data_IF_944983525112
#
_entry.id   IF_944983525112
#
_cell.length_a   1.000
_cell.length_b   1.000
_cell.length_c   1.000
_cell.angle_alpha   90.00
_cell.angle_beta   90.00
_cell.angle_gamma   90.00
#
_symmetry.space_group_name_H-M   'P 1'
#
loop_
_entity.id
_entity.type
_entity.pdbx_description
1 polymer ?
#
# COMPACT_ATOMS: atom_id res chain seq x y z
N UNK A 1 -26.01 -20.83 -34.31
CA UNK A 1 -26.74 -19.69 -33.56
C UNK A 1 -26.21 -19.25 -32.61
N UNK A 2 -26.21 -18.04 -32.45
CA UNK A 2 -25.68 -17.75 -30.73
C UNK A 2 -26.38 -18.35 -29.48
N UNK A 3 -25.58 -18.80 -28.49
CA UNK A 3 -26.51 -18.80 -27.68
C UNK A 3 -27.04 -18.12 -26.22
N UNK A 4 -26.58 -16.58 -27.11
CA UNK A 4 -27.46 -15.83 -26.60
C UNK A 4 -28.35 -14.58 -27.35
N UNK A 5 -28.93 -15.32 -28.04
CA UNK A 5 -29.94 -14.80 -29.13
C UNK A 5 -30.92 -14.52 -27.75
N UNK A 6 -31.87 -13.82 -28.69
CA UNK A 6 -32.85 -13.12 -27.99
C UNK A 6 -34.26 -14.01 -28.34
N UNK A 7 -35.18 -14.68 -27.52
CA UNK A 7 -36.18 -15.18 -27.79
C UNK A 7 -37.10 -14.29 -29.17
N UNK A 8 -37.90 -14.81 -29.85
CA UNK A 8 -38.82 -14.38 -30.82
C UNK A 8 -40.31 -14.71 -30.19
N UNK A 9 -40.78 -13.86 -29.68
CA UNK A 9 -42.31 -14.09 -29.54
C UNK A 9 -43.51 -13.89 -29.88
N UNK A 10 -44.25 -14.99 -30.33
CA UNK A 10 -45.26 -14.78 -31.29
C UNK A 10 -46.47 -14.84 -30.77
N UNK A 11 -47.54 -14.87 -31.67
CA UNK A 11 -49.08 -15.10 -31.05
C UNK A 11 -49.33 -16.41 -31.04
N UNK A 12 -49.62 -17.36 -29.79
CA UNK A 12 -50.09 -18.31 -30.10
C UNK A 12 -49.17 -19.35 -30.16
N UNK A 13 -48.21 -19.09 -29.76
CA UNK A 13 -46.70 -19.96 -29.51
C UNK A 13 -47.52 -20.75 -28.05
N UNK A 14 -46.51 -21.88 -27.44
CA UNK A 14 -46.99 -22.79 -26.54
C UNK A 14 -45.55 -22.41 -26.02
N UNK A 15 -45.80 -21.92 -24.40
CA UNK A 15 -44.48 -21.44 -23.50
C UNK A 15 -43.94 -22.89 -22.98
N UNK A 16 -42.64 -22.80 -23.22
CA UNK A 16 -41.92 -24.05 -22.30
C UNK A 16 -40.65 -23.12 -21.66
N UNK A 17 -40.57 -23.99 -20.95
CA UNK A 17 -39.35 -23.54 -19.51
C UNK A 17 -38.19 -23.07 -20.14
N UNK A 18 -37.81 -23.60 -21.55
CA UNK A 18 -36.95 -23.05 -22.40
C UNK A 18 -36.57 -22.01 -22.71
N UNK A 19 -38.20 -21.15 -22.67
CA UNK A 19 -38.49 -19.76 -23.71
C UNK A 19 -37.59 -18.79 -22.44
N UNK A 20 -38.09 -19.22 -20.92
CA UNK A 20 -38.07 -18.35 -20.21
C UNK A 20 -36.24 -18.51 -19.50
N UNK A 21 -35.76 -19.69 -19.88
CA UNK A 21 -34.16 -19.87 -19.66
C UNK A 21 -33.54 -19.06 -20.60
N UNK A 22 -34.29 -18.91 -22.08
CA UNK A 22 -33.19 -18.33 -23.01
C UNK A 22 -33.39 -16.93 -22.49
N UNK A 23 -34.41 -16.14 -22.64
CA UNK A 23 -34.68 -15.38 -22.23
C UNK A 23 -33.68 -14.33 -21.38
N UNK A 24 -33.82 -15.07 -19.96
CA UNK A 24 -32.79 -15.19 -19.00
C UNK A 24 -31.18 -14.82 -19.47
N UNK A 25 -30.75 -15.66 -20.07
CA UNK A 25 -29.53 -15.78 -20.68
C UNK A 25 -29.36 -14.50 -21.95
N UNK A 26 -30.45 -14.00 -22.24
CA UNK A 26 -30.22 -12.81 -23.41
C UNK A 26 -30.23 -11.90 -23.02
N UNK A 27 -30.88 -11.95 -21.43
CA UNK A 27 -30.76 -10.17 -20.46
C UNK A 27 -29.39 -10.47 -19.79
N UNK A 28 -29.21 -11.54 -19.36
CA UNK A 28 -27.62 -11.28 -18.74
C UNK A 28 -26.85 -10.83 -19.46
N UNK A 29 -26.32 -11.53 -21.03
CA UNK A 29 -25.67 -11.08 -21.46
C UNK A 29 -25.73 -9.73 -22.43
N UNK A 30 -26.84 -9.37 -22.34
CA UNK A 30 -26.99 -7.52 -22.51
C UNK A 30 -26.54 -6.97 -21.32
N UNK A 31 -26.98 -6.92 -20.53
CA UNK A 31 -26.70 -6.44 -19.34
C UNK A 31 -24.85 -6.32 -19.28
N UNK A 32 -24.09 -7.45 -18.94
CA UNK A 32 -22.81 -7.78 -19.33
C UNK A 32 -22.04 -7.20 -20.30
N UNK A 33 -22.73 -7.10 -21.33
CA UNK A 33 -22.37 -6.24 -22.62
C UNK A 33 -22.50 -4.99 -22.87
N UNK A 34 -23.36 -4.18 -21.96
CA UNK A 34 -23.26 -3.13 -21.83
C UNK A 34 -22.64 -2.41 -20.25
N UNK A 35 -21.86 -2.71 -19.65
CA UNK A 35 -21.82 -2.50 -18.42
C UNK A 35 -20.11 -3.01 -18.68
N UNK A 36 -20.05 -3.89 -19.01
CA UNK A 36 -18.10 -3.78 -18.84
C UNK A 36 -17.63 -2.78 -19.91
N UNK A 37 -17.70 -2.39 -20.98
CA UNK A 37 -17.64 -0.97 -21.16
C UNK A 37 -16.92 0.12 -20.99
N UNK A 38 -18.01 0.57 -19.43
CA UNK A 38 -17.86 1.68 -18.39
C UNK A 38 -16.83 1.17 -17.78
N UNK A 39 -16.16 0.21 -17.25
CA UNK A 39 -15.04 0.40 -16.77
C UNK A 39 -13.74 -0.56 -16.48
N UNK A 40 -12.53 -0.08 -16.48
CA UNK A 40 -11.89 -1.34 -16.70
C UNK A 40 -11.94 -1.85 -15.62
N UNK A 41 -11.86 -3.24 -15.28
CA UNK A 41 -11.90 -3.84 -13.89
C UNK A 41 -13.19 -4.02 -13.22
N UNK A 42 -14.36 -4.19 -14.61
CA UNK A 42 -15.96 -4.21 -13.69
C UNK A 42 -16.00 -5.26 -12.58
N UNK A 43 -14.66 -6.57 -11.88
CA UNK A 43 -15.36 -7.53 -11.26
C UNK A 43 -14.72 -6.71 -9.78
N UNK A 44 -14.73 -7.93 -9.12
CA UNK A 44 -14.15 -7.87 -7.49
C UNK A 44 -15.07 -7.62 -6.29
N UNK A 45 -14.43 -7.61 -5.43
CA UNK A 45 -15.39 -6.93 -3.74
C UNK A 45 -15.27 -6.16 -3.66
N UNK A 46 -16.88 -5.76 -3.29
CA UNK A 46 -17.04 -4.34 -2.58
C UNK A 46 -16.92 -4.39 -1.16
N UNK A 47 -17.07 -5.66 -0.26
CA UNK A 47 -16.93 -6.37 1.05
C UNK A 47 -16.66 -7.43 0.67
N UNK A 48 -15.37 -7.25 1.84
CA UNK A 48 -14.86 -8.69 2.20
C UNK A 48 -14.38 -8.62 3.77
N UNK A 49 -14.84 -9.59 4.12
CA UNK A 49 -14.92 -10.27 5.71
C UNK A 49 -14.54 -11.55 5.95
N UNK A 50 -13.26 -11.95 6.40
CA UNK A 50 -12.72 -13.30 6.63
C UNK A 50 -12.38 -13.50 8.15
N UNK A 51 -12.65 -15.06 8.47
CA UNK A 51 -12.97 -15.48 9.38
C UNK A 51 -12.06 -15.22 10.31
N UNK A 52 -11.39 -14.81 11.32
CA UNK A 52 -9.87 -14.83 11.95
C UNK A 52 -9.64 -15.59 12.62
N UNK A 53 -10.88 -16.40 13.51
CA UNK A 53 -11.25 -17.48 14.33
C UNK A 53 -10.46 -18.54 13.86
N UNK A 54 -11.14 -19.18 12.42
CA UNK A 54 -11.01 -19.86 11.73
C UNK A 54 -9.53 -19.97 11.20
N UNK A 55 -9.12 -18.45 10.74
CA UNK A 55 -7.65 -19.00 10.31
C UNK A 55 -6.63 -19.80 11.29
N UNK A 56 -6.90 -19.00 12.78
CA UNK A 56 -5.89 -19.82 13.67
C UNK A 56 -6.17 -21.23 13.79
N UNK A 57 -7.71 -21.73 13.24
CA UNK A 57 -7.15 -23.08 13.14
C UNK A 57 -7.20 -24.19 12.06
N UNK A 58 -5.97 -23.14 11.01
CA UNK A 58 -5.82 -23.80 9.49
C UNK A 58 -7.04 -23.73 8.78
N UNK A 59 -7.93 -22.94 8.85
CA UNK A 59 -9.30 -23.12 7.78
C UNK A 59 -9.19 -21.88 7.63
N UNK A 60 -9.67 -21.31 5.95
CA UNK A 60 -10.16 -19.86 5.55
C UNK A 60 -11.72 -20.37 5.42
N UNK A 61 -12.19 -19.27 5.57
CA UNK A 61 -13.48 -18.77 5.67
C UNK A 61 -14.05 -17.71 5.33
N UNK A 62 -14.93 -17.43 4.81
CA UNK A 62 -16.04 -16.10 4.48
C UNK A 62 -16.81 -15.73 5.27
N UNK A 63 -16.81 -14.65 5.97
CA UNK A 63 -17.92 -13.84 6.97
C UNK A 63 -19.15 -13.65 5.99
N UNK A 64 -18.21 -12.05 5.38
CA UNK A 64 -19.45 -11.65 4.81
C UNK A 64 -18.17 -11.01 3.01
N UNK A 65 -19.20 -11.34 1.70
CA UNK A 65 -18.66 -11.02 0.72
C UNK A 65 -19.23 -10.63 -0.30
N UNK A 66 -19.47 -9.04 -0.88
CA UNK A 66 -20.46 -8.66 -1.76
C UNK A 66 -19.35 -8.08 -3.28
N UNK A 67 -19.77 -8.30 -4.43
CA UNK A 67 -18.68 -8.22 -5.75
C UNK A 67 -19.67 -8.52 -7.05
N UNK A 68 -18.53 -8.67 -7.90
CA UNK A 68 -18.78 -9.22 -9.01
C UNK A 68 -18.02 -10.15 -9.81
N UNK A 69 -18.06 -11.54 -9.90
CA UNK A 69 -17.51 -12.35 -10.90
C UNK A 69 -16.50 -11.70 -12.24
N UNK A 70 -15.72 -12.37 -12.80
CA UNK A 70 -15.03 -11.39 -13.67
C UNK A 70 -16.03 -12.09 -15.01
N UNK A 71 -17.19 -13.25 -15.17
CA UNK A 71 -18.11 -13.32 -15.91
C UNK A 71 -19.41 -12.36 -15.35
N UNK A 72 -19.23 -11.14 -14.80
CA UNK A 72 -20.06 -10.27 -14.56
C UNK A 72 -21.32 -10.49 -13.29
N UNK A 73 -21.00 -12.20 -12.83
CA UNK A 73 -22.05 -12.77 -12.00
C UNK A 73 -21.75 -12.14 -10.54
N UNK A 74 -23.34 -11.45 -10.05
CA UNK A 74 -23.08 -10.71 -8.63
C UNK A 74 -23.32 -11.56 -7.26
N UNK A 75 -22.83 -11.38 -5.99
CA UNK A 75 -22.63 -12.45 -5.13
C UNK A 75 -23.12 -11.53 -3.73
N UNK A 76 -23.49 -11.61 -3.09
CA UNK A 76 -23.66 -11.35 -2.01
C UNK A 76 -24.11 -12.61 -0.89
N UNK A 77 -23.00 -12.67 0.28
CA UNK A 77 -23.02 -13.61 1.66
C UNK A 77 -22.79 -12.96 2.13
N UNK A 78 -23.61 -13.11 3.53
CA UNK A 78 -24.73 -14.32 3.71
C UNK A 78 -25.75 -14.07 3.09
N UNK A 79 -26.26 -12.77 2.69
CA UNK A 79 -27.74 -12.03 2.52
C UNK A 79 -28.47 -12.79 0.99
N UNK A 80 -27.66 -13.07 0.08
CA UNK A 80 -28.25 -13.74 -1.09
C UNK A 80 -28.05 -15.01 -1.52
N UNK A 81 -26.71 -15.39 -0.79
CA UNK A 81 -25.71 -16.30 -1.37
C UNK A 81 -25.35 -17.09 -0.13
N UNK A 82 -25.45 -18.67 0.12
CA UNK A 82 -24.42 -19.32 1.00
C UNK A 82 -23.17 -19.28 1.11
N UNK A 83 -22.56 -18.82 2.17
CA UNK A 83 -20.84 -18.75 2.45
C UNK A 83 -20.76 -19.89 1.95
N UNK A 84 -19.48 -20.53 1.57
CA UNK A 84 -18.96 -21.12 0.68
C UNK A 84 -18.10 -21.70 2.26
N UNK A 85 -18.14 -23.51 1.53
CA UNK A 85 -17.87 -24.37 2.68
C UNK A 85 -16.18 -24.23 3.30
N UNK A 86 -15.90 -23.77 4.77
CA UNK A 86 -14.50 -23.08 5.44
C UNK A 86 -13.79 -24.11 4.90
N UNK A 87 -12.59 -23.85 3.98
CA UNK A 87 -11.29 -24.87 3.03
C UNK A 87 -10.28 -24.80 3.56
N UNK A 88 -10.16 -26.10 4.58
CA UNK A 88 -8.94 -26.92 4.87
C UNK A 88 -7.61 -26.68 3.94
N UNK A 89 -7.06 -25.81 4.04
CA UNK A 89 -5.58 -25.57 3.77
C UNK A 89 -4.82 -26.48 3.91
N UNK A 90 -3.98 -27.06 2.89
CA UNK A 90 -2.83 -27.78 2.79
C UNK A 90 -1.83 -27.52 3.83
N UNK A 91 -1.08 -28.57 4.32
CA UNK A 91 0.62 -27.99 5.89
C UNK A 91 1.33 -27.57 4.58
N UNK A 92 1.46 -27.99 3.48
CA UNK A 92 2.27 -27.94 2.32
C UNK A 92 2.44 -26.80 1.30
N UNK A 93 1.02 -25.97 1.75
CA UNK A 93 0.91 -24.73 0.88
C UNK A 93 1.95 -23.30 1.03
N UNK A 94 2.43 -22.76 0.21
CA UNK A 94 3.41 -21.80 0.60
C UNK A 94 2.98 -20.57 -0.77
N UNK A 95 2.61 -19.36 -0.56
CA UNK A 95 2.82 -18.58 -0.94
C UNK A 95 1.23 -18.86 -2.25
N UNK A 96 0.45 -19.45 -1.66
CA UNK A 96 -0.54 -20.11 -2.39
C UNK A 96 -1.72 -18.76 -2.39
N UNK A 97 -2.48 -18.47 -3.76
CA UNK A 97 -3.83 -17.46 -3.92
C UNK A 97 -4.99 -18.90 -3.54
N UNK A 98 -5.93 -18.09 -2.77
CA UNK A 98 -6.80 -18.68 -2.42
C UNK A 98 -8.11 -18.02 -2.95
N UNK A 99 -9.22 -18.67 -4.11
CA UNK A 99 -10.13 -17.90 -4.93
C UNK A 99 -11.25 -18.15 -4.38
N UNK A 100 -12.17 -17.08 -4.43
CA UNK A 100 -13.73 -17.46 -4.08
C UNK A 100 -14.28 -17.58 -6.00
N UNK A 101 -14.59 -18.75 -6.39
CA UNK A 101 -15.28 -19.75 -7.50
C UNK A 101 -16.23 -19.98 -7.81
N UNK A 102 -17.17 -19.89 -8.72
CA UNK A 102 -18.13 -19.90 -9.56
C UNK A 102 -18.24 -20.96 -10.50
N UNK A 103 -18.51 -22.17 -10.89
CA UNK A 103 -18.55 -22.70 -12.05
C UNK A 103 -18.79 -21.94 -13.26
N UNK A 104 -18.14 -22.41 -14.23
CA UNK A 104 -18.47 -21.52 -15.60
C UNK A 104 -20.14 -21.99 -16.50
N UNK A 105 -20.45 -21.02 -17.16
CA UNK A 105 -21.94 -21.75 -17.54
C UNK A 105 -21.65 -21.68 -18.66
N UNK A 106 -21.78 -22.96 -19.29
CA UNK A 106 -21.60 -23.63 -20.27
C UNK A 106 -23.21 -24.25 -20.62
N UNK A 107 -22.89 -24.02 -22.12
CA UNK A 107 -24.07 -25.28 -22.80
C UNK A 107 -24.72 -26.09 -23.04
N UNK A 108 -25.14 -26.76 -22.59
CA UNK A 108 -25.79 -28.73 -22.55
C UNK A 108 -25.35 -28.75 -21.23
N UNK A 109 -24.30 -28.08 -20.09
CA UNK A 109 -24.25 -28.57 -18.18
C UNK A 109 -25.95 -28.42 -18.25
N UNK A 110 -26.12 -29.48 -16.89
CA UNK A 110 -26.77 -28.88 -15.91
C UNK A 110 -26.60 -27.72 -14.93
N UNK A 111 -27.22 -26.70 -15.02
CA UNK A 111 -26.91 -25.65 -13.97
C UNK A 111 -27.17 -25.46 -12.65
N UNK A 112 -28.13 -26.15 -12.38
CA UNK A 112 -28.97 -26.61 -10.98
C UNK A 112 -28.66 -27.95 -10.30
N UNK A 113 -28.53 -28.04 -9.13
CA UNK A 113 -28.52 -29.24 -8.44
C UNK A 113 -29.28 -29.38 -7.07
N UNK A 114 -30.00 -29.86 -6.69
CA UNK A 114 -30.47 -29.93 -5.52
C UNK A 114 -30.22 -30.07 -4.02
N UNK A 115 -30.08 -29.72 -2.73
CA UNK A 115 -29.39 -29.25 -2.03
C UNK A 115 -28.94 -30.91 -0.92
N UNK A 116 -27.80 -31.12 -0.52
CA UNK A 116 -27.65 -32.15 -0.32
C UNK A 116 -26.62 -33.32 -1.58
N UNK A 117 -26.95 -32.75 -3.05
CA UNK A 117 -25.92 -33.39 -3.77
C UNK A 117 -24.83 -33.02 -4.35
N UNK A 118 -24.16 -33.92 -4.82
CA UNK A 118 -22.95 -33.52 -5.29
C UNK A 118 -22.93 -32.49 -6.42
N UNK A 119 -22.27 -31.00 -5.81
CA UNK A 119 -22.10 -29.81 -6.33
C UNK A 119 -21.80 -30.19 -8.43
N UNK A 120 -20.92 -30.82 -8.23
CA UNK A 120 -20.22 -31.20 -9.63
C UNK A 120 -20.33 -29.86 -10.64
N UNK A 121 -20.67 -29.48 -11.83
CA UNK A 121 -20.10 -28.76 -12.20
C UNK A 121 -21.43 -27.36 -12.61
N UNK A 122 -22.69 -27.77 -11.73
CA UNK A 122 -23.40 -26.51 -11.49
C UNK A 122 -23.24 -25.64 -10.79
N UNK A 123 -23.75 -24.42 -11.22
CA UNK A 123 -23.75 -23.11 -10.44
C UNK A 123 -24.68 -22.69 -9.33
N UNK A 124 -26.13 -23.75 -9.65
CA UNK A 124 -26.96 -22.93 -8.06
C UNK A 124 -27.57 -24.16 -7.53
N UNK A 125 -27.47 -24.34 -6.33
CA UNK A 125 -28.37 -25.10 -5.61
C UNK A 125 -29.59 -25.02 -5.33
N UNK A 126 -30.43 -25.62 -6.00
CA UNK A 126 -32.16 -25.38 -5.52
C UNK A 126 -32.53 -25.83 -4.19
N UNK A 127 -33.57 -24.86 -3.87
CA UNK A 127 -33.99 -25.22 -2.35
C UNK A 127 -35.16 -24.34 -2.47
N UNK A 128 -36.65 -25.38 -2.31
CA UNK A 128 -37.89 -24.80 -2.10
C UNK A 128 -37.82 -23.92 -1.48
N UNK A 129 -38.39 -22.67 -1.55
CA UNK A 129 -39.30 -21.44 -0.73
C UNK A 129 -40.37 -21.06 -0.84
N UNK A 130 -41.30 -20.45 0.41
CA UNK A 130 -42.59 -20.54 0.10
C UNK A 130 -42.46 -19.11 0.15
N UNK A 131 -42.70 -18.40 -1.47
CA UNK A 131 -42.52 -17.20 -1.57
C UNK A 131 -44.23 -16.53 -1.69
N UNK A 132 -44.53 -15.65 -1.21
CA UNK A 132 -45.69 -14.40 -1.21
C UNK A 132 -46.11 -13.95 -2.64
N UNK A 133 -47.15 -13.66 -2.65
CA UNK A 133 -47.70 -13.08 -4.14
C UNK A 133 -47.82 -11.66 -3.45
N UNK A 134 -47.54 -11.17 -3.70
CA UNK A 134 -46.84 -9.34 -3.48
C UNK A 134 -48.45 -8.67 -3.94
N UNK A 135 -49.17 -9.22 -4.69
CA UNK A 135 -50.20 -8.57 -5.32
C UNK A 135 -51.43 -9.10 -4.69
N UNK A 136 -52.01 -10.13 -3.68
CA UNK A 136 -52.56 -10.91 -3.36
C UNK A 136 -52.94 -10.05 -1.74
N UNK A 137 -54.28 -9.54 -1.82
CA UNK A 137 -54.97 -8.99 -0.07
C UNK A 137 -54.50 -9.84 0.72
N UNK A 138 -54.14 -11.04 0.74
CA UNK A 138 -54.37 -11.77 1.57
C UNK A 138 -53.11 -12.47 1.63
N UNK A 139 -52.52 -13.32 2.95
CA UNK A 139 -51.06 -13.95 2.77
C UNK A 139 -51.28 -15.39 1.84
N UNK A 140 -51.20 -15.08 0.47
CA UNK A 140 -50.55 -16.13 -0.58
C UNK A 140 -49.80 -16.42 -0.73
N UNK A 141 -48.96 -17.91 -0.13
CA UNK A 141 -47.73 -18.41 -0.82
C UNK A 141 -47.79 -19.40 -1.43
N UNK A 142 -46.30 -19.02 -2.44
CA UNK A 142 -46.44 -20.87 -2.81
C UNK A 142 -45.13 -20.89 -2.94
N UNK A 143 -44.61 -22.69 -3.01
CA UNK A 143 -43.49 -22.94 -3.05
C UNK A 143 -43.36 -23.20 -4.62
N UNK A 144 -41.58 -22.13 -4.34
CA UNK A 144 -40.66 -21.82 -5.32
C UNK A 144 -39.44 -22.00 -5.09
N UNK A 145 -38.94 -23.29 -6.15
CA UNK A 145 -37.77 -23.65 -6.39
C UNK A 145 -36.90 -22.43 -6.38
N UNK A 146 -36.10 -21.68 -5.63
CA UNK A 146 -34.65 -20.73 -5.65
C UNK A 146 -33.61 -21.38 -5.68
N UNK A 147 -32.84 -20.45 -6.68
CA UNK A 147 -31.30 -21.19 -6.56
C UNK A 147 -30.50 -20.39 -6.15
N UNK A 148 -29.80 -20.72 -5.13
CA UNK A 148 -28.40 -19.88 -4.41
C UNK A 148 -27.29 -20.11 -4.99
N UNK A 149 -25.89 -19.44 -5.27
CA UNK A 149 -25.36 -19.99 -6.49
C UNK A 149 -23.82 -20.82 -5.30
N UNK A 150 -23.92 -21.79 -6.15
CA UNK A 150 -22.93 -22.76 -5.45
C UNK A 150 -21.52 -22.38 -5.43
N UNK A 151 -21.06 -21.49 -4.71
CA UNK A 151 -19.97 -20.48 -4.35
C UNK A 151 -18.79 -22.02 -3.60
N UNK A 152 -17.86 -21.51 -4.11
CA UNK A 152 -16.68 -22.19 -3.36
C UNK A 152 -15.10 -21.60 -3.23
N UNK A 153 -14.18 -22.33 -2.07
CA UNK A 153 -13.21 -21.38 -2.14
C UNK A 153 -12.17 -22.84 -2.72
N UNK A 154 -11.42 -21.97 -3.45
CA UNK A 154 -10.30 -22.79 -4.41
C UNK A 154 -8.94 -22.03 -4.02
N UNK A 155 -7.80 -23.70 -4.34
CA UNK A 155 -6.47 -23.00 -4.56
C UNK A 155 -6.46 -23.01 -6.09
N UNK A 156 -5.11 -22.87 -6.57
CA UNK A 156 -4.67 -22.77 -7.74
C UNK A 156 -4.59 -24.38 -8.41
N UNK A 157 -4.24 -25.01 -7.27
CA UNK A 157 -4.11 -26.32 -7.60
C UNK A 157 -5.37 -27.31 -7.59
N UNK A 158 -6.70 -26.75 -7.43
CA UNK A 158 -7.95 -27.01 -7.92
C UNK A 158 -8.22 -27.23 -8.82
N UNK A 159 -7.72 -26.58 -9.86
CA UNK A 159 -7.53 -26.35 -11.82
C UNK A 159 -9.25 -25.21 -11.97
N UNK A 160 -8.53 -23.97 -11.31
CA UNK A 160 -9.27 -22.99 -11.24
C UNK A 160 -10.13 -22.43 -12.95
N UNK A 161 -9.27 -23.37 -14.14
CA UNK A 161 -9.84 -22.38 -15.05
C UNK A 161 -11.18 -23.10 -15.74
N UNK A 162 -11.89 -23.66 -14.72
CA UNK A 162 -13.34 -24.25 -15.69
C UNK A 162 -14.48 -23.40 -14.56
N UNK A 163 -14.12 -22.07 -13.94
CA UNK A 163 -14.69 -21.45 -13.05
C UNK A 163 -14.77 -19.81 -13.20
N UNK A 164 -15.52 -19.14 -12.91
CA UNK A 164 -15.47 -17.39 -12.82
C UNK A 164 -14.83 -17.40 -11.53
N UNK A 165 -13.63 -17.20 -11.30
CA UNK A 165 -12.53 -16.89 -10.00
C UNK A 165 -12.02 -15.72 -9.78
N UNK A 166 -11.97 -15.39 -8.96
CA UNK A 166 -11.36 -14.06 -8.06
C UNK A 166 -10.20 -14.36 -6.99
N UNK A 167 -9.07 -13.77 -6.80
CA UNK A 167 -8.69 -14.00 -5.27
C UNK A 167 -9.57 -13.37 -4.06
N UNK A 168 -9.00 -14.15 -3.37
CA UNK A 168 -9.62 -13.72 -1.96
C UNK A 168 -8.59 -13.37 -1.22
N UNK A 169 -7.55 -13.97 -0.63
CA UNK A 169 -5.98 -14.21 -0.45
C UNK A 169 -5.05 -14.47 -0.59
N UNK A 170 -4.00 -14.47 -0.03
CA UNK A 170 -2.89 -15.32 -0.29
C UNK A 170 -1.98 -15.65 0.80
N UNK A 171 -1.98 -17.01 1.03
CA UNK A 171 -1.39 -17.42 2.31
C UNK A 171 -0.09 -17.79 2.30
N UNK A 172 0.68 -17.02 2.90
CA UNK A 172 2.23 -17.12 3.06
C UNK A 172 2.37 -18.76 3.45
N UNK A 173 1.97 -18.92 4.66
CA UNK A 173 2.54 -20.29 5.14
C UNK A 173 1.48 -20.71 6.25
N UNK A 174 1.42 -21.96 6.52
CA UNK A 174 0.76 -22.64 7.87
C UNK A 174 1.69 -23.09 8.99
N UNK A 175 1.25 -22.16 10.04
CA UNK A 175 2.07 -22.60 11.45
C UNK A 175 2.23 -23.75 11.61
N UNK A 176 3.23 -24.41 12.72
CA UNK A 176 3.15 -25.79 13.06
C UNK A 176 1.88 -25.34 14.10
N UNK A 177 1.33 -24.34 14.54
CA UNK A 177 0.26 -24.35 15.87
C UNK A 177 -1.11 -24.29 14.68
N UNK A 178 -0.89 -24.21 13.24
CA UNK A 178 -1.92 -24.84 12.50
C UNK A 178 -2.62 -23.58 12.09
N UNK A 179 -2.15 -22.46 12.54
CA UNK A 179 -2.30 -20.83 12.23
C UNK A 179 -2.16 -20.84 10.68
N UNK A 180 -2.80 -20.19 9.65
CA UNK A 180 -2.90 -19.66 8.82
C UNK A 180 -1.89 -18.05 8.58
N UNK A 181 -1.52 -17.96 8.01
CA UNK A 181 -0.46 -16.71 7.88
C UNK A 181 -1.15 -15.95 6.94
N UNK A 182 -1.22 -15.00 6.61
CA UNK A 182 -1.95 -14.20 5.17
C UNK A 182 -0.57 -13.53 5.51
N UNK A 183 -0.79 -13.16 3.43
CA UNK A 183 -0.09 -12.10 3.15
C UNK A 183 -0.64 -10.47 3.17
N UNK A 184 -0.15 -9.56 4.25
CA UNK A 184 -0.55 -8.46 4.25
C UNK A 184 -0.12 -7.40 3.11
N UNK A 185 0.48 -7.79 2.51
CA UNK A 185 0.59 -7.15 0.96
C UNK A 185 -0.35 -7.26 -0.12
N UNK A 186 -1.01 -8.12 0.01
CA UNK A 186 -1.88 -9.29 -1.50
C UNK A 186 -3.11 -8.06 -0.95
N UNK A 187 -3.35 -7.70 -2.11
CA UNK A 187 -4.50 -6.80 -2.26
C UNK A 187 -5.25 -7.55 -3.68
N UNK A 188 -6.73 -8.07 -3.37
CA UNK A 188 -7.51 -8.91 -3.97
C UNK A 188 -7.86 -8.11 -4.99
N UNK A 189 -8.51 -8.03 -6.03
CA UNK A 189 -9.46 -7.41 -6.94
C UNK A 189 -10.59 -6.76 -6.73
N UNK A 190 -10.70 -5.32 -6.65
CA UNK A 190 -11.87 -4.78 -5.78
C UNK A 190 -12.53 -3.53 -7.18
N UNK A 191 -13.84 -3.45 -6.42
CA UNK A 191 -14.85 -2.95 -6.90
C UNK A 191 -14.93 -1.16 -6.22
N UNK A 192 -14.65 -1.75 -4.52
CA UNK A 192 -14.42 -0.49 -3.71
C UNK A 192 -12.96 -0.56 -3.23
N UNK A 193 -11.96 0.38 -3.42
CA UNK A 193 -11.20 0.76 -2.31
C UNK A 193 -10.98 0.73 -0.85
N UNK A 194 -12.19 0.60 -0.16
CA UNK A 194 -12.31 0.29 1.26
C UNK A 194 -12.94 -1.04 1.74
N UNK A 195 -12.60 -1.78 0.62
CA UNK A 195 -12.87 -3.46 1.04
C UNK A 195 -11.73 -3.68 1.29
N UNK A 196 -10.44 -3.43 0.69
CA UNK A 196 -8.78 -4.00 1.32
C UNK A 196 -8.60 -2.71 2.72
N UNK A 197 -8.00 -3.52 3.34
CA UNK A 197 -7.44 -2.98 5.09
C UNK A 197 -6.10 -2.28 4.19
N UNK A 198 -5.10 -2.19 3.53
CA UNK A 198 -3.88 -2.17 3.01
C UNK A 198 -4.19 -0.32 2.40
N UNK A 199 -4.99 -0.08 1.52
CA UNK A 199 -5.50 0.57 0.68
C UNK A 199 -6.34 1.67 1.68
N UNK A 200 -7.14 1.09 2.45
CA UNK A 200 -8.37 2.23 3.14
C UNK A 200 -6.96 2.72 4.04
N UNK A 201 -5.97 1.64 5.11
CA UNK A 201 -5.04 2.62 5.82
C UNK A 201 -4.31 3.28 4.90
N UNK A 202 -3.49 3.25 3.84
CA UNK A 202 -2.75 4.43 3.06
C UNK A 202 -3.81 5.31 2.45
N UNK A 203 -4.81 5.55 2.35
CA UNK A 203 -5.54 6.44 2.00
C UNK A 203 -5.84 7.60 3.41
N UNK A 204 -5.85 6.87 4.17
CA UNK A 204 -5.71 7.52 5.38
C UNK A 204 -4.61 8.29 6.13
N UNK A 205 -3.79 7.77 5.98
CA UNK A 205 -2.16 8.01 6.09
C UNK A 205 -2.12 8.99 4.75
N UNK A 206 -2.11 9.08 3.73
CA UNK A 206 -1.51 9.93 2.42
C UNK A 206 -2.43 11.59 3.23
N UNK A 207 -3.80 11.08 3.61
CA UNK A 207 -4.46 12.44 4.27
C UNK A 207 -3.82 13.33 5.25
N UNK A 208 -3.28 12.28 6.36
CA UNK A 208 -2.90 12.82 7.43
C UNK A 208 -1.79 13.81 6.97
N UNK A 209 -0.89 12.92 6.15
CA UNK A 209 0.86 13.38 5.46
C UNK A 209 0.16 14.87 4.53
N UNK A 210 -0.94 14.86 4.03
CA UNK A 210 -0.87 16.01 2.97
C UNK A 210 -1.54 17.35 3.81
N UNK A 211 -2.01 17.12 5.01
CA UNK A 211 -2.31 17.89 5.80
C UNK A 211 -1.16 18.50 6.77
N UNK A 212 -0.08 17.66 6.91
CA UNK A 212 0.66 18.03 7.93
C UNK A 212 1.65 19.02 6.88
N UNK A 213 1.88 18.79 5.94
CA UNK A 213 2.67 19.20 4.45
C UNK A 213 1.91 20.68 4.35
N UNK A 214 0.85 20.30 4.21
CA UNK A 214 0.22 21.82 3.89
C UNK A 214 0.59 23.00 5.04
N UNK A 215 0.07 22.33 6.15
CA UNK A 215 -0.03 23.46 7.69
C UNK A 215 1.46 23.80 7.92
N UNK A 216 2.47 22.59 7.30
CA UNK A 216 4.02 23.34 7.55
C UNK A 216 4.64 24.25 6.57
N UNK A 217 3.74 23.94 5.40
CA UNK A 217 4.17 24.84 4.06
C UNK A 217 3.55 26.41 3.96
N UNK A 218 2.47 26.22 4.79
CA UNK A 218 1.57 27.50 4.66
C UNK A 218 2.27 28.40 5.48
N UNK A 219 2.83 27.72 6.90
CA UNK A 219 3.77 28.63 7.96
C UNK A 219 5.37 29.37 7.48
N UNK A 220 5.83 28.01 6.64
CA UNK A 220 6.95 28.83 5.90
C UNK A 220 6.50 30.02 5.26
N UNK A 221 5.99 29.73 3.90
CA UNK A 221 5.51 30.68 3.11
C UNK A 221 4.92 32.29 3.75
N UNK A 222 4.13 31.93 4.83
CA UNK A 222 3.95 33.61 5.52
C UNK A 222 5.14 33.42 6.67
N UNK A 223 6.19 33.11 6.73
CA UNK A 223 7.11 33.67 7.18
C UNK A 223 8.36 34.25 6.55
N UNK A 224 8.43 33.89 5.67
CA UNK A 224 9.47 34.45 3.88
C UNK A 224 9.35 35.55 4.02
N UNK A 225 9.29 36.55 4.42
CA UNK A 225 8.97 37.90 3.75
C UNK A 225 10.18 38.35 2.82
N UNK A 226 10.89 37.73 2.19
CA UNK A 226 12.15 37.95 1.15
C UNK A 226 12.22 37.26 -0.05
N UNK A 227 11.76 37.84 -1.19
CA UNK A 227 11.55 36.77 -2.13
C UNK A 227 12.88 36.16 -2.87
N UNK A 228 12.80 34.85 -2.43
CA UNK A 228 13.78 34.06 -3.21
C UNK A 228 13.67 32.99 -3.99
N UNK A 229 14.34 32.19 -4.59
CA UNK A 229 13.75 30.80 -5.40
C UNK A 229 13.64 29.72 -4.83
N UNK A 230 14.01 29.48 -3.55
CA UNK A 230 13.48 29.07 -2.62
C UNK A 230 11.76 29.01 -1.56
N UNK A 231 11.52 30.44 -1.87
CA UNK A 231 10.03 30.99 -1.53
C UNK A 231 8.85 30.29 -2.29
N UNK A 232 9.53 30.54 -4.19
CA UNK A 232 9.14 30.19 -5.13
C UNK A 232 8.77 28.46 -5.02
N UNK A 233 9.93 27.80 -4.57
CA UNK A 233 9.62 26.40 -4.66
C UNK A 233 8.53 25.87 -3.10
N UNK A 234 8.38 26.56 -2.14
CA UNK A 234 7.57 26.36 -1.54
C UNK A 234 6.32 26.64 -1.63
N UNK A 235 6.04 27.89 -2.20
CA UNK A 235 4.55 28.41 -2.61
C UNK A 235 3.91 27.06 -3.83
N UNK A 236 4.99 27.01 -4.63
CA UNK A 236 4.48 25.77 -5.81
C UNK A 236 4.43 24.74 -5.44
N UNK A 237 4.73 23.74 -3.76
CA UNK A 237 4.51 22.50 -3.31
C UNK A 237 3.19 23.03 -2.52
N UNK A 238 3.28 23.91 -2.04
CA UNK A 238 2.00 24.28 -1.22
C UNK A 238 0.80 24.06 -2.33
N UNK A 239 0.98 24.97 -3.35
CA UNK A 239 -0.13 25.38 -4.35
C UNK A 239 -0.41 23.22 -4.83
N UNK A 240 0.26 22.48 -5.23
CA UNK A 240 0.61 21.25 -5.08
C UNK A 240 -0.43 20.35 -3.85
N UNK A 241 0.07 21.08 -2.80
CA UNK A 241 -0.91 20.08 -1.24
C UNK A 241 -1.98 20.63 -1.57
N UNK A 242 -2.38 21.90 -1.91
CA UNK A 242 -3.65 22.48 -1.63
C UNK A 242 -4.60 22.08 -2.76
N UNK A 243 -3.97 21.74 -4.08
CA UNK A 243 -4.85 20.68 -4.82
C UNK A 243 -5.26 19.42 -4.30
N UNK A 244 -3.96 19.13 -3.91
CA UNK A 244 -4.50 17.32 -3.59
C UNK A 244 -4.75 16.89 -2.80
N UNK A 245 -4.71 17.42 -1.52
CA UNK A 245 -5.53 17.47 -0.44
C UNK A 245 -6.97 17.39 -0.16
N UNK A 246 -7.84 18.36 -1.34
CA UNK A 246 -9.17 18.50 -1.37
C UNK A 246 -9.89 17.46 -1.88
N UNK A 247 -8.90 16.93 -2.82
CA UNK A 247 -9.36 15.91 -4.12
C UNK A 247 -9.36 14.73 -3.38
N UNK A 248 -8.03 14.32 -2.81
CA UNK A 248 -7.88 12.55 -1.60
C UNK A 248 -8.90 12.81 -0.64
N UNK A 249 -9.18 14.02 -0.18
CA UNK A 249 -10.55 14.21 1.02
C UNK A 249 -12.04 13.88 0.42
N UNK A 250 -12.01 14.28 -0.87
CA UNK A 250 -13.50 14.20 -1.54
C UNK A 250 -13.33 12.39 -1.82
N UNK A 251 -12.24 11.88 -2.54
CA UNK A 251 -12.29 10.54 -3.26
C UNK A 251 -12.14 9.99 -1.63
N UNK A 252 -11.63 10.23 -0.96
CA UNK A 252 -11.91 9.33 0.42
C UNK A 252 -13.85 9.20 1.58
N UNK A 253 -14.57 9.87 1.18
CA UNK A 253 -15.90 10.20 1.21
C UNK A 253 -16.78 9.40 0.38
N UNK A 254 -15.93 8.94 -1.49
CA UNK A 254 -17.14 8.13 -2.17
C UNK A 254 -17.21 6.77 -1.84
N UNK A 255 -18.36 5.98 -1.63
CA UNK A 255 -18.30 4.92 -1.81
C UNK A 255 -19.44 4.41 -3.11
N UNK A 256 -19.37 3.79 -3.82
CA UNK A 256 -17.88 2.77 -4.32
C UNK A 256 -17.00 3.79 -4.74
N UNK A 257 -15.65 3.80 -4.29
CA UNK A 257 -14.37 4.41 -5.39
C UNK A 257 -13.84 2.90 -6.13
N UNK A 258 -13.81 3.11 -7.04
CA UNK A 258 -13.08 2.27 -7.79
C UNK A 258 -11.48 2.26 -7.79
N UNK A 259 -10.80 1.35 -7.22
CA UNK A 259 -9.25 1.20 -7.63
C UNK A 259 -8.54 2.09 -8.69
N UNK A 260 -8.55 1.62 -9.70
CA UNK A 260 -8.59 2.25 -10.82
C UNK A 260 -8.49 3.93 -11.03
N UNK A 261 -9.18 4.40 -11.01
CA UNK A 261 -9.70 5.92 -10.57
C UNK A 261 -8.80 6.32 -9.21
N UNK A 262 -8.67 5.51 -7.95
CA UNK A 262 -7.84 6.14 -6.99
C UNK A 262 -6.02 5.64 -7.36
N UNK A 263 -5.88 4.81 -8.17
CA UNK A 263 -4.46 4.88 -8.84
C UNK A 263 -4.30 5.57 -9.68
N UNK A 264 -4.90 6.28 -11.00
CA UNK A 264 -4.55 7.62 -11.72
C UNK A 264 -4.12 8.86 -10.82
N UNK A 265 -5.29 9.35 -9.60
CA UNK A 265 -4.97 9.78 -9.00
C UNK A 265 -3.30 9.95 -8.57
N UNK A 266 -2.92 8.66 -7.45
CA UNK A 266 -1.65 8.29 -7.15
C UNK A 266 -0.62 8.84 -7.73
N UNK A 267 -0.69 8.12 -9.31
CA UNK A 267 0.31 8.01 -10.14
C UNK A 267 0.38 9.78 -10.64
N UNK A 268 -0.66 10.30 -10.84
CA UNK A 268 -0.45 11.66 -11.05
C UNK A 268 0.04 12.53 -9.83
N UNK A 269 -0.68 12.36 -8.53
CA UNK A 269 0.25 13.13 -7.42
C UNK A 269 1.61 12.84 -7.45
N UNK A 270 2.23 11.45 -7.30
CA UNK A 270 3.44 10.98 -7.26
C UNK A 270 4.35 11.58 -8.47
N UNK A 271 4.13 11.88 -9.62
CA UNK A 271 4.44 12.66 -10.74
C UNK A 271 5.08 14.17 -10.56
N UNK A 272 3.85 14.55 -10.02
CA UNK A 272 4.08 16.12 -9.43
C UNK A 272 4.91 16.17 -8.49
N UNK A 273 5.42 15.38 -7.37
CA UNK A 273 5.43 15.75 -6.16
C UNK A 273 7.64 15.09 -6.87
N UNK A 274 7.81 14.27 -7.70
CA UNK A 274 8.92 14.08 -7.97
C UNK A 274 9.63 15.46 -8.54
N UNK A 275 9.16 16.23 -8.82
CA UNK A 275 9.22 17.63 -9.44
C UNK A 275 10.68 18.09 -8.59
N UNK A 276 10.16 18.37 -7.07
CA UNK A 276 10.86 18.43 -5.88
C UNK A 276 11.69 17.72 -5.16
N UNK A 277 11.12 15.87 -5.51
CA UNK A 277 11.78 15.20 -4.74
C UNK A 277 12.56 14.46 -5.31
N UNK A 278 12.96 14.16 -7.06
CA UNK A 278 13.42 13.65 -7.57
C UNK A 278 14.88 14.24 -7.99
N UNK A 279 16.33 13.77 -7.96
CA UNK A 279 16.86 14.17 -8.37
C UNK A 279 17.55 14.78 -9.64
N UNK A 280 16.81 13.89 -10.51
CA UNK A 280 16.83 14.30 -11.82
C UNK A 280 14.95 14.92 -12.52
N UNK A 281 14.53 15.72 -11.19
CA UNK A 281 12.70 16.06 -11.30
C UNK A 281 12.24 15.45 -12.40
N UNK A 282 12.23 14.24 -12.38
CA UNK A 282 11.52 13.03 -13.45
C UNK A 282 11.04 12.01 -12.53
N UNK A 283 9.40 11.36 -13.13
CA UNK A 283 9.12 10.57 -12.37
C UNK A 283 9.85 8.67 -12.51
N UNK A 284 10.04 8.19 -11.64
CA UNK A 284 10.12 6.97 -12.14
C UNK A 284 8.72 6.35 -12.82
N UNK A 285 9.31 5.36 -13.52
CA UNK A 285 8.20 4.70 -14.37
C UNK A 285 7.35 3.81 -13.24
N UNK A 286 6.03 4.10 -12.86
CA UNK A 286 5.51 3.16 -12.38
C UNK A 286 4.24 2.52 -13.71
N UNK A 287 4.29 0.77 -12.83
CA UNK A 287 3.94 -0.35 -13.56
C UNK A 287 2.00 0.10 -14.10
N UNK A 288 1.59 -0.64 -15.56
CA UNK A 288 0.77 -0.32 -15.38
C UNK A 288 -0.26 -0.83 -14.49
N UNK A 289 -1.61 -0.38 -14.59
CA UNK A 289 -2.81 -0.92 -13.51
C UNK A 289 -3.22 -2.78 -13.86
N UNK A 290 -2.97 -2.96 -13.24
CA UNK A 290 -3.38 -4.23 -13.20
C UNK A 290 -4.81 -4.46 -12.21
N UNK A 291 -5.50 -5.08 -12.74
CA UNK A 291 -6.68 -5.16 -12.24
C UNK A 291 -7.23 -6.65 -10.95
N UNK A 292 -6.69 -7.88 -11.49
CA UNK A 292 -5.60 -8.99 -10.50
C UNK A 292 -4.96 -8.85 -10.03
N UNK A 293 -3.96 -8.27 -9.99
CA UNK A 293 -3.11 -7.83 -9.28
C UNK A 293 -2.42 -6.12 -8.68
N UNK A 294 -3.40 -6.11 -7.52
CA UNK A 294 -3.34 -4.71 -7.26
C UNK A 294 -2.23 -4.38 -6.41
N UNK A 295 -1.80 -5.19 -6.22
CA UNK A 295 -0.83 -5.03 -5.14
C UNK A 295 0.44 -4.53 -5.92
N UNK A 296 0.85 -5.39 -7.10
CA UNK A 296 2.02 -4.96 -7.67
C UNK A 296 1.47 -3.10 -8.55
N UNK A 297 0.53 -2.92 -8.87
CA UNK A 297 0.17 -1.90 -9.31
C UNK A 297 0.48 -1.05 -8.23
N UNK A 298 -0.29 -1.20 -6.95
CA UNK A 298 -0.33 0.55 -5.94
C UNK A 298 1.17 0.46 -4.95
N UNK A 299 1.94 -1.15 -4.80
CA UNK A 299 3.15 -1.05 -3.83
C UNK A 299 3.60 0.33 -4.50
N UNK A 300 4.28 0.03 -5.61
CA UNK A 300 5.39 1.24 -6.10
C UNK A 300 5.11 2.45 -5.71
N UNK A 301 3.35 2.84 -5.93
CA UNK A 301 3.24 4.51 -6.19
C UNK A 301 2.97 4.92 -4.99
N UNK A 302 2.37 3.98 -3.75
CA UNK A 302 2.46 4.21 -2.42
C UNK A 302 3.72 4.37 -1.98
N UNK A 303 4.57 3.52 -2.03
CA UNK A 303 6.20 3.67 -1.80
C UNK A 303 6.03 5.05 -2.04
N UNK A 304 6.26 5.74 -3.60
CA UNK A 304 6.76 6.88 -4.05
C UNK A 304 6.59 8.02 -3.17
N UNK A 305 4.68 7.98 -2.75
CA UNK A 305 4.51 9.43 -1.82
C UNK A 305 4.78 9.22 -0.85
N UNK A 306 4.78 8.15 0.01
CA UNK A 306 5.38 8.19 1.21
C UNK A 306 6.63 9.10 1.78
N UNK A 307 8.01 8.47 0.48
CA UNK A 307 9.25 8.91 0.08
C UNK A 307 9.36 10.38 0.13
N UNK A 308 8.43 11.08 -0.78
CA UNK A 308 8.16 12.54 -1.23
C UNK A 308 7.67 13.26 -0.17
N UNK A 309 7.08 12.87 0.19
CA UNK A 309 5.75 13.47 1.23
C UNK A 309 6.75 13.72 2.83
N UNK A 310 7.55 12.58 2.74
CA UNK A 310 8.41 12.39 4.44
C UNK A 310 10.27 13.17 3.97
N UNK A 311 10.54 13.22 2.56
CA UNK A 311 11.50 14.31 2.09
C UNK A 311 11.11 15.65 2.51
N UNK A 312 9.58 16.19 2.43
CA UNK A 312 9.14 17.62 2.33
C UNK A 312 9.01 17.78 3.59
N UNK A 313 9.46 16.89 4.71
CA UNK A 313 9.34 17.63 6.06
C UNK A 313 10.11 18.23 6.52
N UNK A 314 11.41 18.41 5.88
CA UNK A 314 12.61 19.40 6.28
C UNK A 314 13.53 20.04 5.15
N UNK A 315 13.21 21.47 4.50
CA UNK A 315 13.86 22.16 4.91
C UNK A 315 14.74 22.66 5.90
N UNK A 316 14.72 22.53 7.17
CA UNK A 316 15.75 22.34 8.14
C UNK A 316 16.90 21.79 8.61
N UNK A 317 17.01 20.84 7.72
CA UNK A 317 17.69 19.52 7.53
C UNK A 317 18.82 20.26 6.23
N UNK A 318 19.95 20.25 6.19
CA UNK A 318 20.94 20.43 5.07
C UNK A 318 21.47 19.31 4.94
N UNK A 319 22.31 18.73 4.27
CA UNK A 319 23.00 17.77 4.30
C UNK A 319 24.27 18.19 3.74
N UNK A 320 25.40 18.04 4.34
CA UNK A 320 26.64 18.48 4.70
C UNK A 320 27.87 17.53 3.81
N UNK A 321 27.62 17.35 2.65
CA UNK A 321 28.60 16.42 1.72
C UNK A 321 29.59 15.75 2.82
N UNK A 322 30.13 14.69 2.60
CA UNK A 322 31.46 13.92 3.34
C UNK A 322 32.09 13.31 2.65
N UNK A 323 33.23 14.14 2.51
CA UNK A 323 34.56 13.07 1.72
C UNK A 323 35.90 12.47 2.32
N UNK A 324 35.62 11.42 2.09
CA UNK A 324 36.68 10.27 2.80
C UNK A 324 38.50 10.91 2.18
N UNK A 325 39.21 10.97 3.02
CA UNK A 325 40.66 10.63 3.01
C UNK A 325 41.37 9.89 3.41
N UNK A 326 42.78 10.45 2.98
CA UNK A 326 43.62 9.04 3.67
C UNK A 326 43.34 8.70 4.79
N UNK A 327 43.77 7.96 5.63
CA UNK A 327 44.06 7.26 6.75
C UNK A 327 42.91 7.56 7.76
N UNK A 328 41.66 7.33 7.12
CA UNK A 328 40.46 6.96 8.17
C UNK A 328 39.90 8.76 8.71
N UNK A 329 40.32 9.32 7.58
CA UNK A 329 40.14 10.97 7.91
C UNK A 329 38.51 11.17 7.17
N UNK A 330 37.64 11.48 7.39
CA UNK A 330 36.71 12.50 6.69
C UNK A 330 36.26 13.87 6.84
N UNK A 331 36.02 14.38 6.01
CA UNK A 331 36.21 16.04 6.07
C UNK A 331 34.27 16.08 5.18
N UNK A 332 34.35 16.88 6.28
CA UNK A 332 32.42 17.48 6.00
C UNK A 332 33.14 19.13 5.62
N UNK A 333 33.13 19.86 4.52
CA UNK A 333 33.51 21.23 4.24
C UNK A 333 32.10 22.56 4.52
N UNK A 334 32.31 22.85 5.49
CA UNK A 334 30.86 24.10 5.94
C UNK A 334 30.88 25.09 5.53
N UNK A 335 30.20 25.40 3.91
CA UNK A 335 30.18 26.52 3.63
C UNK A 335 29.47 27.44 4.34
N UNK A 336 28.24 27.32 4.65
CA UNK A 336 27.40 28.85 5.47
C UNK A 336 27.92 28.45 7.24
N UNK A 337 28.35 28.85 7.52
CA UNK A 337 29.00 29.14 9.09
C UNK A 337 27.56 29.55 10.18
N UNK A 338 27.27 30.77 9.17
CA UNK A 338 25.86 30.85 10.19
C UNK A 338 25.10 29.61 10.77
N UNK A 339 25.42 28.53 10.24
CA UNK A 339 24.86 26.93 10.78
C UNK A 339 25.46 26.46 11.81
N UNK A 340 26.74 27.02 12.33
CA UNK A 340 27.45 26.71 13.89
C UNK A 340 26.72 27.40 15.11
N UNK A 341 26.04 28.80 14.53
CA UNK A 341 25.51 29.07 15.68
C UNK A 341 23.78 28.70 15.86
N UNK A 342 23.15 28.57 14.55
CA UNK A 342 21.77 28.19 14.60
C UNK A 342 21.07 27.18 14.30
N UNK A 343 22.60 25.97 14.20
CA UNK A 343 21.84 24.69 13.76
C UNK A 343 22.40 23.44 15.11
N UNK A 344 22.23 22.27 15.09
CA UNK A 344 22.46 21.07 15.61
C UNK A 344 22.83 20.41 14.58
N UNK A 345 23.87 19.76 14.49
CA UNK A 345 24.74 18.96 13.66
C UNK A 345 24.93 17.42 14.26
N UNK A 346 23.93 16.82 13.12
CA UNK A 346 23.56 14.94 13.53
C UNK A 346 24.94 14.42 12.47
N UNK A 347 25.24 13.37 13.13
CA UNK A 347 25.98 12.57 12.40
C UNK A 347 25.10 11.00 12.21
N UNK A 348 24.97 10.88 11.29
CA UNK A 348 24.26 9.48 11.29
C UNK A 348 25.39 8.34 10.48
N UNK A 349 25.42 7.26 10.99
CA UNK A 349 26.13 6.17 11.06
C UNK A 349 25.36 4.80 10.54
N UNK A 350 26.41 4.28 9.12
CA UNK A 350 25.42 2.88 9.50
C UNK A 350 27.00 1.66 9.07
N UNK A 351 26.75 0.51 9.52
CA UNK A 351 27.69 -0.15 9.25
C UNK A 351 27.15 -1.74 9.53
N UNK A 352 27.81 -2.53 8.73
CA UNK A 352 27.36 -4.08 9.40
C UNK A 352 27.94 -4.87 10.69
N UNK A 353 27.60 -4.39 11.44
CA UNK A 353 27.34 -4.37 13.22
C UNK A 353 26.52 -4.02 14.05
N UNK A 354 26.13 -4.94 14.85
CA UNK A 354 24.67 -4.23 16.15
C UNK A 354 24.74 -2.90 16.01
N UNK A 355 23.99 -2.38 16.01
CA UNK A 355 23.24 -0.93 16.12
C UNK A 355 23.66 -0.84 17.60
N UNK A 356 23.72 -1.42 18.47
CA UNK A 356 24.20 -1.58 20.12
C UNK A 356 25.48 -1.39 20.40
N UNK A 357 26.46 -2.09 19.69
CA UNK A 357 27.63 -2.22 19.05
C UNK A 357 28.19 -0.55 18.90
N UNK A 358 27.77 -0.10 17.73
CA UNK A 358 27.77 1.48 17.76
C UNK A 358 27.44 2.16 18.26
N UNK A 359 26.20 2.06 18.87
CA UNK A 359 25.99 2.98 20.09
C UNK A 359 27.24 3.22 21.10
N UNK A 360 28.07 1.93 21.54
CA UNK A 360 28.59 2.03 22.69
C UNK A 360 30.20 2.01 22.21
N UNK A 361 30.43 2.19 20.93
CA UNK A 361 32.15 1.81 20.62
C UNK A 361 32.32 3.09 19.68
N UNK A 362 31.25 3.36 18.61
CA UNK A 362 31.77 4.29 17.43
C UNK A 362 32.27 5.98 18.10
N UNK A 363 31.30 6.29 18.98
CA UNK A 363 31.89 7.87 19.96
C UNK A 363 33.32 7.58 20.44
N UNK A 364 33.41 5.99 20.78
CA UNK A 364 35.12 6.32 21.84
C UNK A 364 36.15 6.39 20.70
N UNK A 365 36.18 5.72 19.51
CA UNK A 365 36.60 5.43 18.56
C UNK A 365 36.94 6.63 17.23
N UNK A 366 36.03 7.65 17.61
CA UNK A 366 35.64 7.99 16.49
C UNK A 366 36.25 9.86 17.83
N UNK A 367 36.75 10.86 16.71
CA UNK A 367 37.23 11.94 16.80
C UNK A 367 36.61 12.95 15.97
N UNK A 368 35.96 14.21 16.55
CA UNK A 368 35.69 15.15 15.64
C UNK A 368 36.37 16.34 15.78
N UNK A 369 36.26 17.16 15.22
CA UNK A 369 37.85 18.38 15.36
C UNK A 369 37.23 19.68 14.28
N UNK A 370 38.11 20.48 13.98
CA UNK A 370 38.48 21.28 12.94
C UNK A 370 39.12 20.55 11.85
N UNK A 371 39.13 21.16 10.48
CA UNK A 371 39.97 19.86 9.06
C UNK A 371 41.24 20.69 9.90
N UNK A 372 41.88 21.75 10.13
CA UNK A 372 43.15 21.97 10.50
C UNK A 372 44.07 21.02 11.26
N UNK A 373 42.84 20.98 12.66
CA UNK A 373 43.63 20.39 13.72
C UNK A 373 43.06 18.93 14.07
N UNK A 374 42.49 17.94 13.30
CA UNK A 374 42.02 16.54 13.63
C UNK A 374 43.47 16.10 13.42
N UNK A 375 44.13 16.11 12.64
CA UNK A 375 45.88 15.29 12.95
C UNK A 375 46.28 15.92 14.52
N UNK A 376 46.35 16.61 14.77
CA UNK A 376 46.95 17.18 16.44
C UNK A 376 45.95 16.35 17.00
N UNK A 377 44.79 16.15 17.39
CA UNK A 377 43.80 15.26 17.98
C UNK A 377 44.20 13.93 18.15
N UNK A 378 44.40 13.82 17.08
CA UNK A 378 44.89 12.21 16.80
C UNK A 378 46.09 11.86 17.65
N UNK A 379 46.91 12.45 16.87
CA UNK A 379 48.48 12.58 17.44
C UNK A 379 48.97 12.76 18.38
N UNK A 380 48.45 13.70 19.79
CA UNK A 380 48.09 13.82 20.61
C UNK A 380 46.96 13.18 21.59
N UNK A 381 46.45 12.70 21.28
CA UNK A 381 45.58 11.92 22.15
C UNK A 381 44.55 12.80 22.33
N UNK A 382 44.29 13.86 22.26
CA UNK A 382 43.42 14.86 22.48
C UNK A 382 42.13 14.36 22.28
N UNK A 383 40.99 15.10 23.08
CA UNK A 383 39.28 14.66 23.27
C UNK A 383 39.03 15.60 22.22
N UNK A 384 38.07 15.07 21.25
CA UNK A 384 37.60 16.13 19.92
C UNK A 384 36.08 16.75 20.82
N UNK A 385 35.70 17.29 19.42
CA UNK A 385 34.12 17.51 19.72
C UNK A 385 33.68 16.01 20.07
N UNK A 386 32.44 15.71 20.83
CA UNK A 386 31.79 14.66 21.49
C UNK A 386 30.48 14.32 20.56
N UNK A 387 30.44 13.03 20.40
CA UNK A 387 29.43 12.79 20.09
C UNK A 387 28.41 11.65 20.80
N UNK A 388 27.33 12.39 20.99
CA UNK A 388 25.76 11.88 21.59
C UNK A 388 25.49 11.36 21.43
N UNK A 389 24.77 10.01 21.38
CA UNK A 389 23.80 9.20 21.03
C UNK A 389 22.89 9.59 21.23
N UNK A 390 21.48 9.82 19.52
CA UNK A 390 20.33 9.91 19.94
C UNK A 390 20.14 8.54 20.39
N UNK A 391 18.66 8.63 21.14
CA UNK A 391 17.98 7.42 21.68
C UNK A 391 17.04 7.11 20.27
N UNK A 392 16.54 8.11 19.39
CA UNK A 392 15.24 8.15 18.45
C UNK A 392 16.17 9.16 17.21
N UNK A 393 16.24 9.06 15.95
CA UNK A 393 16.51 9.31 14.80
C UNK A 393 15.82 10.66 15.07
N UNK A 394 15.85 11.86 14.82
CA UNK A 394 15.09 12.93 14.44
C UNK A 394 14.79 13.11 13.30
N UNK A 395 13.46 13.79 13.50
CA UNK A 395 12.50 14.01 12.92
C UNK A 395 12.51 14.69 11.59
N UNK A 396 13.35 15.64 11.13
CA UNK A 396 14.30 15.97 10.18
C UNK A 396 15.04 15.56 9.30
N UNK A 397 15.21 13.90 9.54
CA UNK A 397 15.85 12.90 9.08
C UNK A 397 15.74 12.19 8.16
N UNK A 398 15.41 11.75 7.27
CA UNK A 398 15.42 10.14 6.77
C UNK A 398 15.99 9.27 7.28
N UNK A 399 14.67 8.38 7.97
CA UNK A 399 15.00 7.00 9.00
C UNK A 399 15.30 5.92 7.95
N UNK A 400 16.77 5.56 8.31
CA UNK A 400 17.29 4.40 7.70
C UNK A 400 17.57 3.28 8.57
N UNK A 401 16.78 2.38 8.36
CA UNK A 401 16.58 1.02 9.37
C UNK A 401 18.65 0.51 9.43
N UNK A 402 18.68 0.40 10.86
CA UNK A 402 20.14 0.45 10.60
C UNK A 402 20.93 1.09 11.14
N UNK A 403 20.54 2.78 11.05
CA UNK A 403 21.68 3.79 11.11
C UNK A 403 21.59 3.88 12.74
N UNK A 404 22.64 4.34 13.25
CA UNK A 404 22.55 5.13 14.78
C UNK A 404 23.05 6.51 14.41
N UNK A 405 22.40 7.59 15.38
CA UNK A 405 22.59 9.13 15.23
C UNK A 405 23.10 9.47 16.17
N UNK A 406 23.93 10.54 16.00
CA UNK A 406 24.94 11.21 16.75
C UNK A 406 25.04 12.86 17.16
N UNK A 407 24.53 13.32 18.20
CA UNK A 407 24.36 15.09 18.05
C UNK A 407 25.76 15.40 18.44
N UNK A 408 26.40 16.48 17.69
CA UNK A 408 27.89 16.91 17.84
C UNK A 408 27.27 17.57 19.28
N UNK A 409 28.36 17.13 20.11
CA UNK A 409 28.45 18.23 21.34
C UNK A 409 29.05 19.48 21.24
N UNK A 410 28.08 20.72 20.82
CA UNK A 410 28.56 22.29 20.90
C UNK A 410 28.78 22.96 22.15
N UNK A 411 29.20 22.29 23.43
CA UNK A 411 29.26 22.53 24.99
C UNK A 411 31.20 22.21 24.61
N UNK A 412 31.67 21.46 23.64
CA UNK A 412 32.94 21.11 23.45
C UNK A 412 33.77 22.49 23.16
N UNK A 413 34.91 22.52 24.15
CA UNK A 413 36.17 23.73 23.80
C UNK A 413 36.45 23.64 22.69
N UNK A 414 36.84 22.86 21.47
CA UNK A 414 36.96 22.54 20.29
C UNK A 414 35.93 22.88 19.62
N UNK A 415 34.90 23.58 19.47
CA UNK A 415 33.36 24.04 18.65
C UNK A 415 34.19 25.54 18.58
N UNK A 416 34.64 26.14 19.23
CA UNK A 416 34.94 27.51 18.92
C UNK A 416 35.89 27.38 17.95
N UNK A 417 36.97 26.65 17.60
CA UNK A 417 37.42 26.58 16.74
C UNK A 417 37.45 26.14 15.39
N UNK A 418 35.68 25.69 14.93
CA UNK A 418 35.44 25.91 13.66
C UNK A 418 34.56 26.86 13.34
N UNK A 419 34.77 28.39 14.15
CA UNK A 419 34.43 29.65 13.05
C UNK A 419 35.79 30.01 12.45
N UNK A 420 36.93 29.53 12.65
CA UNK A 420 37.72 30.03 11.79
C UNK A 420 38.22 28.81 10.81
N UNK A 421 37.57 27.64 10.94
CA UNK A 421 38.02 26.24 10.07
C UNK A 421 37.10 26.43 9.02
N UNK A 422 37.54 25.32 7.77
CA UNK A 422 37.14 25.14 6.25
C UNK A 422 35.63 24.84 6.37
N UNK A 423 35.62 23.70 8.09
CA UNK A 423 34.66 22.68 8.18
C UNK A 423 35.31 21.69 9.10
N UNK A 424 34.08 20.80 8.85
CA UNK A 424 34.49 19.49 10.45
C UNK A 424 35.11 18.20 9.80
N UNK A 425 36.06 17.37 10.51
CA UNK A 425 36.90 16.41 10.26
C UNK A 425 36.62 15.35 11.21
N UNK A 426 36.35 14.19 10.42
CA UNK A 426 35.89 12.99 11.46
C UNK A 426 36.90 12.05 11.32
N UNK A 427 37.70 11.61 12.23
CA UNK A 427 38.49 10.42 12.47
C UNK A 427 38.41 8.85 12.91
N UNK A 428 38.20 8.09 12.49
CA UNK A 428 37.24 6.70 12.65
C UNK A 428 39.09 5.60 13.11
N UNK A 429 39.32 5.56 14.21
CA UNK A 429 40.06 4.53 14.26
C UNK A 429 39.69 2.93 14.47
N UNK A 430 38.62 2.55 14.43
CA UNK A 430 37.80 1.33 14.83
C UNK A 430 37.42 0.70 13.46
N UNK A 431 37.36 -0.28 13.32
CA UNK A 431 37.37 -1.29 11.96
C UNK A 431 35.54 -1.16 12.35
N UNK A 432 34.79 -0.80 11.28
CA UNK A 432 33.72 -0.80 11.02
C UNK A 432 32.75 -0.91 9.70
N UNK A 433 33.06 -2.64 9.22
CA UNK A 433 32.68 -3.14 7.98
C UNK A 433 31.47 -2.69 7.57
N UNK A 434 31.30 -2.14 6.06
CA UNK A 434 30.30 -1.51 5.44
C UNK A 434 30.10 0.13 6.18
N UNK A 435 30.65 0.44 6.61
CA UNK A 435 30.68 1.82 6.91
C UNK A 435 30.41 3.19 6.16
N UNK A 436 29.40 3.81 6.34
CA UNK A 436 28.32 4.59 5.53
C UNK A 436 28.25 5.74 6.73
N UNK A 437 28.38 6.80 6.15
CA UNK A 437 28.50 8.37 7.26
C UNK A 437 27.78 9.37 6.03
N UNK A 438 27.03 9.78 6.56
CA UNK A 438 25.98 10.69 6.39
C UNK A 438 25.91 12.10 7.39
N UNK A 439 26.38 13.60 7.38
CA UNK A 439 26.11 14.61 7.91
C UNK A 439 25.31 15.56 7.88
N UNK A 440 24.94 16.37 8.76
CA UNK A 440 23.67 17.27 8.26
C UNK A 440 23.90 18.27 9.69
N UNK A 441 23.14 19.49 9.14
CA UNK A 441 23.14 20.49 9.72
C UNK A 441 21.37 20.55 9.71
N UNK A 442 20.75 20.65 11.04
CA UNK A 442 19.48 20.74 11.21
C UNK A 442 19.00 22.38 12.08
N UNK A 443 18.67 22.90 11.16
CA UNK A 443 17.97 24.44 11.93
C UNK A 443 17.04 24.52 12.97
N UNK A 444 16.70 25.18 14.16
CA UNK A 444 16.27 25.21 15.55
C UNK A 444 15.37 25.71 15.11
#
# INVERSE_FOLDING_TARGET
MSWNNRVVWSEGMFIGTQHFQQHDRYLENLIDARSRPLSAGSWGFSELLIDQGLLAQGKLAIISARGLLPDGTPFNIPQDDLAPTPLNVDDNLRDGLVYLALPLKRAGARDTVDEGEELGAARYVSQVCEVRDDNAPFENRAPVALGSRALRLLTEQDGIGDYAAIGVVRIKEKRADRALVLDDAYIPPLLDVIASKPLAAFRSELLGLLHQRGEALAGRVVASGAGGASEIADFMLLQLVNRAQPLIQHLSQLSPLHPERFYSELVSLAGEFSTFTASGRRPQQFPPYQHDDLALSYAPVMQALREALSMLIDSKATPIPIVEKAYGIHVAMLADKTLLDSASFILVVRADVPAETLRSRFGQQSKVGSVEHIRDLVNLQLPGIGLLPLPVAPRQLPYHAGSTYYELDRGSDHWQQLSNSGGFAFHIAGQFPGLNLAFWAIRG
#
